data_IF_888591571335
#
_entry.id   IF_888591571335
#
_cell.length_a   1.000
_cell.length_b   1.000
_cell.length_c   1.000
_cell.angle_alpha   90.00
_cell.angle_beta   90.00
_cell.angle_gamma   90.00
#
_symmetry.space_group_name_H-M   'P 1'
#
loop_
_entity.id
_entity.type
_entity.pdbx_description
1 polymer ?
#
# COMPACT_ATOMS: atom_id res chain seq x y z
N UNK A 1 33.87 22.70 46.13
CA UNK A 1 32.66 22.24 46.91
C UNK A 1 31.64 23.98 46.40
N UNK A 2 30.61 22.99 45.21
CA UNK A 2 29.64 24.54 44.83
C UNK A 2 28.43 23.50 44.95
N UNK A 3 27.47 24.58 45.96
CA UNK A 3 26.60 24.23 47.34
C UNK A 3 25.58 24.96 46.69
N UNK A 4 24.68 24.76 45.59
CA UNK A 4 23.74 25.83 44.74
C UNK A 4 23.40 25.56 43.84
N UNK A 5 22.87 24.27 43.51
CA UNK A 5 21.81 23.52 42.90
C UNK A 5 20.39 24.65 42.97
N UNK A 6 20.19 25.18 42.92
CA UNK A 6 18.66 26.12 42.93
C UNK A 6 18.19 25.23 42.00
N UNK A 7 17.38 24.12 43.63
CA UNK A 7 16.18 23.48 43.05
C UNK A 7 14.76 24.15 42.39
N UNK A 8 14.43 25.60 42.24
CA UNK A 8 13.75 25.85 41.81
C UNK A 8 13.90 26.17 40.35
N UNK A 9 15.47 26.24 39.12
CA UNK A 9 15.60 26.92 38.27
C UNK A 9 15.61 24.82 37.21
N UNK A 10 15.63 24.04 37.45
CA UNK A 10 15.63 22.95 37.51
C UNK A 10 14.20 22.91 36.61
N UNK A 11 12.99 23.22 37.19
CA UNK A 11 11.75 22.97 36.57
C UNK A 11 11.47 24.01 35.46
N UNK A 12 11.76 25.27 35.69
CA UNK A 12 11.66 25.86 34.75
C UNK A 12 12.47 26.07 33.21
N UNK A 13 13.95 25.24 33.35
CA UNK A 13 14.57 24.94 32.13
C UNK A 13 14.18 23.55 31.72
N UNK A 14 12.91 22.62 32.16
CA UNK A 14 13.01 21.59 31.78
C UNK A 14 11.36 22.28 31.09
N UNK A 15 10.78 22.77 31.45
CA UNK A 15 9.15 22.70 30.85
C UNK A 15 9.46 23.04 29.80
N UNK A 16 10.37 23.64 29.11
CA UNK A 16 10.29 24.32 27.43
C UNK A 16 10.92 22.98 26.53
N UNK A 17 11.51 21.94 26.54
CA UNK A 17 12.32 21.14 26.00
C UNK A 17 11.11 19.68 26.59
N UNK A 18 10.50 19.98 27.74
CA UNK A 18 8.85 18.69 28.03
C UNK A 18 8.28 19.13 27.14
N UNK A 19 7.82 20.27 26.79
CA UNK A 19 6.54 20.76 25.98
C UNK A 19 6.62 20.61 24.68
N UNK A 20 8.10 20.89 24.15
CA UNK A 20 8.40 20.69 23.01
C UNK A 20 8.53 19.23 22.34
N UNK A 21 9.00 18.21 22.97
CA UNK A 21 8.63 16.86 22.86
C UNK A 21 7.10 16.63 23.29
N UNK A 22 6.60 17.11 24.13
CA UNK A 22 5.08 16.54 23.91
C UNK A 22 4.68 16.93 22.51
N UNK A 23 5.00 18.04 21.94
CA UNK A 23 4.17 18.60 20.76
C UNK A 23 4.71 17.33 19.68
N UNK A 24 6.02 17.14 19.72
CA UNK A 24 6.57 16.03 18.76
C UNK A 24 5.76 14.96 19.30
N UNK A 25 5.39 14.27 20.27
CA UNK A 25 4.74 13.16 20.42
C UNK A 25 3.32 12.88 20.14
N UNK A 26 2.72 13.89 20.13
CA UNK A 26 0.81 14.71 19.60
C UNK A 26 1.13 14.55 18.12
N UNK A 27 2.35 15.44 17.46
CA UNK A 27 2.38 15.28 16.08
C UNK A 27 2.28 14.00 15.17
N UNK A 28 2.91 12.76 16.21
CA UNK A 28 2.77 11.82 15.27
C UNK A 28 2.05 11.02 14.81
N UNK A 29 0.78 11.22 15.42
CA UNK A 29 -0.45 10.77 15.05
C UNK A 29 -1.73 11.23 14.03
N UNK A 30 -1.36 12.17 13.97
CA UNK A 30 -1.36 13.37 12.66
C UNK A 30 -1.04 13.13 11.21
N UNK A 31 -0.60 12.28 11.53
CA UNK A 31 0.18 12.04 9.42
C UNK A 31 -0.02 10.78 9.22
N UNK A 32 -0.86 9.89 9.88
CA UNK A 32 -1.15 8.34 9.66
C UNK A 32 -2.30 8.56 8.83
N UNK A 33 -2.05 8.73 7.35
CA UNK A 33 -3.06 8.74 6.00
C UNK A 33 -4.88 7.63 6.79
N UNK A 34 -5.21 8.11 6.40
CA UNK A 34 -7.03 7.19 6.52
C UNK A 34 -6.68 6.03 5.52
N UNK A 35 -5.88 5.06 6.29
CA UNK A 35 -6.17 3.81 5.68
C UNK A 35 -7.58 3.47 4.84
N UNK A 36 -7.90 2.86 3.66
CA UNK A 36 -8.98 2.36 3.06
C UNK A 36 -9.88 1.36 4.40
N UNK A 37 -11.09 2.06 4.23
CA UNK A 37 -12.10 1.33 5.34
C UNK A 37 -12.75 0.22 4.70
N UNK A 38 -13.26 -0.53 5.27
CA UNK A 38 -13.93 -1.87 4.38
C UNK A 38 -15.04 -0.65 3.75
N UNK A 39 -15.77 0.21 4.12
CA UNK A 39 -16.40 0.52 3.56
C UNK A 39 -16.24 0.79 1.67
N UNK A 40 -15.50 1.78 2.10
CA UNK A 40 -14.36 2.31 0.67
C UNK A 40 -14.18 0.79 -0.16
N UNK A 41 -13.45 0.03 0.38
CA UNK A 41 -13.40 -1.29 -0.58
C UNK A 41 -14.73 -1.81 -0.43
N UNK A 42 -15.77 -2.06 0.36
CA UNK A 42 -17.14 -2.66 -0.89
C UNK A 42 -17.34 -1.37 -2.31
N UNK A 43 -17.27 -0.09 -1.60
CA UNK A 43 -17.58 0.65 -2.78
C UNK A 43 -16.77 0.17 -4.11
N UNK A 44 -15.46 0.57 -3.75
CA UNK A 44 -14.44 0.28 -4.83
C UNK A 44 -14.53 -0.61 -5.68
N UNK A 45 -14.60 -1.95 -4.69
CA UNK A 45 -14.86 -3.19 -5.18
C UNK A 45 -16.23 -3.41 -6.52
N UNK A 46 -17.15 -3.12 -6.02
CA UNK A 46 -18.30 -2.73 -6.57
C UNK A 46 -18.50 -1.69 -7.95
N UNK A 47 -17.48 -0.80 -7.97
CA UNK A 47 -17.28 -0.02 -8.96
C UNK A 47 -16.58 -0.22 -10.05
N UNK A 48 -15.27 -1.39 -9.62
CA UNK A 48 -14.07 -1.69 -10.47
C UNK A 48 -14.94 -3.22 -10.88
N UNK A 49 -15.72 -3.72 -10.48
CA UNK A 49 -16.32 -4.73 -11.74
C UNK A 49 -16.79 -4.26 -13.11
N UNK A 50 -15.65 -4.79 -13.91
CA UNK A 50 -16.12 -4.87 -15.27
C UNK A 50 -17.40 -5.53 -15.82
N UNK A 51 -17.97 -5.02 -16.49
CA UNK A 51 -19.62 -5.43 -17.14
C UNK A 51 -18.86 -6.97 -17.35
N UNK A 52 -19.35 -8.29 -17.11
CA UNK A 52 -19.47 -9.45 -17.68
C UNK A 52 -19.01 -10.19 -18.45
N UNK A 53 -19.55 -9.39 -19.72
CA UNK A 53 -19.79 -9.66 -21.44
C UNK A 53 -18.23 -8.68 -21.78
N UNK A 54 -17.28 -8.43 -21.18
CA UNK A 54 -15.50 -8.32 -21.68
C UNK A 54 -15.33 -9.59 -22.39
N UNK A 55 -15.34 -9.39 -23.80
CA UNK A 55 -14.63 -10.75 -24.65
C UNK A 55 -13.53 -11.22 -24.36
N UNK A 56 -12.60 -10.64 -23.71
CA UNK A 56 -11.60 -10.90 -23.10
C UNK A 56 -11.46 -11.75 -22.14
N UNK A 57 -12.65 -11.90 -21.34
CA UNK A 57 -12.65 -12.66 -20.15
C UNK A 57 -13.35 -13.99 -20.30
N UNK A 58 -14.26 -14.70 -21.48
CA UNK A 58 -14.49 -15.85 -21.67
C UNK A 58 -13.00 -16.12 -22.60
N UNK A 59 -12.18 -16.55 -23.14
CA UNK A 59 -10.88 -16.52 -23.45
C UNK A 59 -10.61 -17.90 -22.29
N UNK A 60 -10.39 -19.40 -22.73
CA UNK A 60 -9.65 -20.02 -21.64
C UNK A 60 -8.64 -19.72 -21.09
N UNK A 61 -7.95 -18.94 -20.73
CA UNK A 61 -6.68 -18.20 -20.48
C UNK A 61 -6.10 -19.90 -19.72
N UNK A 62 -4.82 -19.83 -20.62
CA UNK A 62 -3.80 -20.83 -19.51
C UNK A 62 -2.98 -20.45 -18.48
N UNK A 63 -3.35 -20.59 -17.60
CA UNK A 63 -2.42 -19.65 -16.32
C UNK A 63 -1.07 -20.21 -16.38
N UNK A 64 -0.72 -21.34 -17.02
CA UNK A 64 0.59 -21.94 -16.79
C UNK A 64 1.53 -22.03 -18.21
N UNK A 65 2.39 -21.57 -18.02
CA UNK A 65 3.07 -21.63 -19.08
C UNK A 65 3.86 -22.59 -20.37
N UNK A 66 4.14 -23.70 -19.06
CA UNK A 66 4.65 -24.75 -19.82
C UNK A 66 3.21 -25.57 -20.62
N UNK A 67 2.48 -25.80 -19.69
CA UNK A 67 0.84 -25.88 -20.46
C UNK A 67 0.41 -25.53 -22.01
N UNK A 68 0.72 -23.92 -21.79
CA UNK A 68 0.61 -23.09 -22.90
C UNK A 68 1.78 -23.47 -23.94
N UNK A 69 2.78 -23.83 -23.90
CA UNK A 69 3.71 -24.14 -24.37
C UNK A 69 3.49 -25.63 -25.56
N UNK A 70 3.27 -26.70 -24.80
CA UNK A 70 2.71 -27.58 -24.88
C UNK A 70 1.59 -27.79 -25.89
N UNK A 71 0.83 -27.09 -25.62
CA UNK A 71 -0.45 -26.66 -26.30
C UNK A 71 -0.10 -26.46 -27.93
N UNK A 72 0.72 -25.25 -27.98
CA UNK A 72 1.13 -24.59 -29.04
C UNK A 72 1.93 -25.32 -29.68
N UNK A 73 2.71 -25.84 -29.19
CA UNK A 73 4.00 -27.16 -30.37
C UNK A 73 2.84 -28.05 -31.22
N UNK A 74 1.61 -29.01 -29.95
CA UNK A 74 1.09 -30.11 -30.96
C UNK A 74 0.07 -29.36 -31.72
N UNK A 75 -0.57 -27.78 -31.14
CA UNK A 75 -1.80 -27.75 -32.40
C UNK A 75 -0.82 -26.27 -33.43
N UNK A 76 0.39 -26.54 -33.47
CA UNK A 76 1.26 -25.66 -34.41
C UNK A 76 1.13 -24.41 -34.69
N UNK A 77 0.32 -23.58 -33.48
CA UNK A 77 -0.25 -22.12 -33.33
C UNK A 77 1.04 -21.54 -32.40
N UNK A 78 0.68 -20.20 -32.65
CA UNK A 78 1.88 -19.43 -31.79
C UNK A 78 1.40 -18.96 -30.29
N UNK A 79 2.15 -18.41 -29.71
CA UNK A 79 1.48 -18.40 -28.36
C UNK A 79 1.28 -16.66 -28.01
N UNK A 80 0.09 -16.31 -27.74
CA UNK A 80 -0.63 -14.96 -27.32
C UNK A 80 -0.22 -15.04 -26.03
N UNK A 81 0.91 -14.02 -25.05
CA UNK A 81 1.07 -13.90 -23.89
C UNK A 81 0.60 -12.47 -23.44
N UNK A 82 -0.74 -12.78 -22.63
CA UNK A 82 -1.17 -11.87 -21.36
C UNK A 82 -0.91 -11.53 -20.12
N UNK A 83 0.40 -10.93 -19.86
CA UNK A 83 1.07 -10.21 -18.72
C UNK A 83 0.67 -9.13 -18.66
N UNK A 84 0.48 -8.87 -17.30
CA UNK A 84 0.50 -7.92 -16.91
C UNK A 84 2.02 -6.72 -16.65
N UNK A 85 2.78 -6.58 -17.63
CA UNK A 85 4.25 -5.86 -17.61
C UNK A 85 4.65 -4.89 -16.80
N UNK A 86 3.66 -4.19 -16.33
CA UNK A 86 3.48 -3.17 -15.31
C UNK A 86 4.45 -3.49 -13.75
N UNK A 87 4.61 -2.42 -13.48
CA UNK A 87 5.06 -2.42 -12.31
C UNK A 87 4.14 -3.03 -10.91
N UNK A 88 4.31 -4.12 -10.75
CA UNK A 88 2.96 -5.06 -10.15
C UNK A 88 2.33 -4.55 -8.89
N UNK A 89 2.78 -3.18 -8.84
CA UNK A 89 1.60 -2.24 -8.26
C UNK A 89 0.61 -1.52 -9.00
N UNK A 90 0.48 -1.53 -10.40
CA UNK A 90 -0.17 -0.62 -11.58
C UNK A 90 0.02 0.84 -11.10
N UNK A 91 1.03 1.30 -10.54
CA UNK A 91 1.12 2.74 -10.37
C UNK A 91 2.53 3.43 -10.97
N UNK A 92 2.51 4.47 -11.90
CA UNK A 92 3.00 5.52 -11.90
C UNK A 92 2.63 6.52 -11.10
#
# INVERSE_FOLDING_TARGET
MRSDLDIRAVPERLIAPLALAFVFLLSSGLIAGEGLSEADFRRLHKELQVSGKDPWRTIPWKISLLDAQRAAVSEKKPIFIWAMDGHPLGCT
#
